data_IF_801466673884
#
_entry.id   IF_801466673884
#
_cell.length_a   1.000
_cell.length_b   1.000
_cell.length_c   1.000
_cell.angle_alpha   90.00
_cell.angle_beta   90.00
_cell.angle_gamma   90.00
#
_symmetry.space_group_name_H-M   'P 1'
#
loop_
_entity.id
_entity.type
_entity.pdbx_description
1 polymer ?
#
# COMPACT_ATOMS: atom_id res chain seq x y z
N UNK A 1 7.67 -2.25 -20.73
CA UNK A 1 8.62 -2.68 -20.02
C UNK A 1 8.10 -3.99 -21.24
N UNK A 2 9.12 -4.42 -21.80
CA UNK A 2 8.87 -5.52 -22.76
C UNK A 2 8.74 -6.86 -22.02
N UNK A 3 8.08 -7.52 -21.40
CA UNK A 3 7.73 -8.94 -21.35
C UNK A 3 8.87 -10.00 -21.13
N UNK A 4 9.19 -9.60 -19.64
CA UNK A 4 9.20 -10.88 -18.75
C UNK A 4 7.83 -11.17 -18.40
N UNK A 5 7.57 -12.52 -18.94
CA UNK A 5 6.33 -13.45 -18.03
C UNK A 5 6.46 -13.42 -16.63
N UNK A 6 5.94 -12.30 -15.81
CA UNK A 6 6.08 -12.69 -14.39
C UNK A 6 5.09 -13.32 -13.86
N UNK A 7 5.46 -14.75 -13.58
CA UNK A 7 4.38 -15.87 -13.24
C UNK A 7 4.18 -15.44 -12.01
N UNK A 8 3.19 -14.55 -11.14
CA UNK A 8 2.50 -14.36 -10.22
C UNK A 8 1.64 -15.56 -9.80
N UNK A 9 2.00 -15.90 -8.95
CA UNK A 9 0.87 -16.96 -8.38
C UNK A 9 0.39 -16.42 -7.03
N UNK A 10 -0.81 -16.12 -7.48
CA UNK A 10 -1.68 -15.43 -6.28
C UNK A 10 -2.71 -16.54 -5.67
N UNK A 11 -1.63 -17.29 -4.67
CA UNK A 11 -2.31 -18.23 -3.73
C UNK A 11 -3.26 -17.29 -3.14
N UNK A 12 -5.16 -17.92 -3.28
CA UNK A 12 -5.78 -17.16 -2.71
C UNK A 12 -5.77 -17.56 -0.83
N UNK A 13 -5.26 -16.98 -0.01
CA UNK A 13 -5.05 -17.16 1.37
C UNK A 13 -6.48 -17.71 2.10
N UNK A 14 -5.77 -18.53 2.95
CA UNK A 14 -7.31 -18.58 3.87
C UNK A 14 -7.78 -17.86 4.83
N UNK A 15 -8.74 -17.78 5.37
CA UNK A 15 -9.39 -16.80 6.57
C UNK A 15 -8.59 -17.57 7.80
N UNK A 16 -8.09 -16.04 8.52
CA UNK A 16 -7.34 -16.68 9.69
C UNK A 16 -8.27 -16.05 11.23
N UNK A 17 -7.98 -16.89 11.64
CA UNK A 17 -8.83 -16.39 13.20
C UNK A 17 -8.21 -15.21 13.79
N UNK A 18 -7.01 -14.76 13.93
CA UNK A 18 -6.31 -13.84 14.80
C UNK A 18 -5.95 -12.76 13.68
N UNK A 19 -6.24 -11.47 13.80
CA UNK A 19 -6.13 -10.44 13.01
C UNK A 19 -4.04 -10.35 13.67
N UNK A 20 -3.50 -9.89 12.45
CA UNK A 20 -1.98 -9.62 13.11
C UNK A 20 -1.85 -8.41 13.93
N UNK A 21 -0.54 -8.41 14.61
CA UNK A 21 -0.87 -7.62 15.72
C UNK A 21 -0.56 -6.01 14.97
N UNK A 22 -1.24 -5.11 16.18
CA UNK A 22 -1.32 -3.58 15.39
C UNK A 22 0.10 -2.65 16.12
N UNK A 23 0.44 -2.00 15.15
CA UNK A 23 0.83 -0.69 16.03
C UNK A 23 0.72 0.07 16.72
N UNK A 24 0.56 0.69 17.89
CA UNK A 24 -0.27 1.31 18.77
C UNK A 24 0.04 2.56 18.17
N UNK A 25 -0.72 3.64 18.16
CA UNK A 25 -1.20 4.65 17.30
C UNK A 25 0.23 5.93 17.66
N UNK A 26 0.70 6.12 19.00
CA UNK A 26 1.98 6.62 19.61
C UNK A 26 2.49 6.03 19.98
N UNK A 27 3.47 4.73 18.95
CA UNK A 27 4.10 3.93 19.23
C UNK A 27 5.71 4.66 19.62
N UNK A 28 6.80 4.64 20.50
CA UNK A 28 7.89 4.93 20.64
C UNK A 28 8.76 4.19 19.45
N UNK A 29 10.07 4.25 19.70
CA UNK A 29 11.14 3.54 18.71
C UNK A 29 11.16 2.28 18.93
N UNK A 30 10.87 1.91 20.57
CA UNK A 30 11.02 0.51 21.08
C UNK A 30 9.63 -0.69 20.74
N UNK A 31 8.62 0.29 20.96
CA UNK A 31 7.05 0.25 20.54
C UNK A 31 7.30 -0.92 18.72
N UNK A 32 7.59 0.09 18.10
CA UNK A 32 8.21 0.09 16.52
C UNK A 32 8.97 -1.48 16.61
N UNK A 33 9.51 -1.45 17.27
CA UNK A 33 11.04 -2.73 16.83
C UNK A 33 9.75 -3.75 17.88
N UNK A 34 9.51 -3.87 18.56
CA UNK A 34 9.05 -4.88 19.30
C UNK A 34 7.50 -5.19 18.57
N UNK A 35 6.53 -4.46 17.95
CA UNK A 35 5.75 -4.53 17.12
C UNK A 35 6.10 -5.54 15.94
N UNK A 36 7.13 -4.77 15.26
CA UNK A 36 7.98 -5.45 14.05
C UNK A 36 8.21 -6.88 14.46
N UNK A 37 8.96 -7.28 15.58
CA UNK A 37 9.51 -8.48 15.54
C UNK A 37 8.39 -9.51 15.98
N UNK A 38 6.97 -8.63 17.04
CA UNK A 38 5.47 -9.71 17.07
C UNK A 38 5.08 -9.86 15.38
N UNK A 39 5.03 -8.53 14.64
CA UNK A 39 4.45 -9.09 13.69
C UNK A 39 4.96 -10.07 12.68
N UNK A 40 6.33 -10.38 12.63
CA UNK A 40 7.29 -11.12 11.69
C UNK A 40 7.13 -12.65 12.41
N UNK A 41 6.94 -13.10 13.83
CA UNK A 41 6.66 -13.58 14.40
C UNK A 41 5.56 -14.36 13.87
N UNK A 42 4.29 -13.86 14.15
CA UNK A 42 2.61 -13.84 13.63
C UNK A 42 2.84 -14.42 12.54
N UNK A 43 3.57 -13.65 11.30
CA UNK A 43 3.60 -14.58 10.12
C UNK A 43 4.62 -15.52 9.85
N UNK A 44 5.42 -15.79 10.16
CA UNK A 44 5.79 -17.23 10.78
C UNK A 44 5.06 -18.14 11.36
N UNK A 45 4.64 -18.50 11.99
CA UNK A 45 3.30 -19.13 12.89
C UNK A 45 2.10 -19.46 11.44
N UNK A 46 2.17 -18.57 10.93
CA UNK A 46 0.62 -18.61 9.81
C UNK A 46 0.99 -19.27 8.66
N UNK A 47 2.80 -19.67 8.28
CA UNK A 47 3.01 -19.59 7.27
C UNK A 47 3.02 -21.03 7.06
N UNK A 48 2.04 -21.95 6.14
CA UNK A 48 2.12 -23.06 5.88
C UNK A 48 3.16 -23.83 4.98
N UNK A 49 4.21 -24.60 5.52
CA UNK A 49 5.36 -25.08 4.29
C UNK A 49 4.53 -26.07 3.26
N UNK A 50 4.41 -25.34 2.14
CA UNK A 50 3.85 -25.99 1.28
C UNK A 50 4.75 -25.18 -0.11
N UNK A 51 5.37 -25.99 -0.76
CA UNK A 51 6.39 -25.71 -2.14
C UNK A 51 6.75 -23.98 -2.51
N UNK A 52 7.24 -23.09 -1.35
CA UNK A 52 8.31 -22.23 -1.78
C UNK A 52 7.78 -21.25 -0.92
N UNK A 53 8.36 -20.26 -0.29
CA UNK A 53 8.19 -18.90 0.52
C UNK A 53 7.85 -18.37 -0.50
N UNK A 54 6.52 -17.43 0.14
CA UNK A 54 6.02 -16.41 -1.21
C UNK A 54 6.51 -15.37 -0.90
N UNK A 55 7.20 -14.18 -2.31
CA UNK A 55 8.03 -13.51 -2.21
C UNK A 55 7.35 -12.31 -1.43
N UNK A 56 6.16 -12.61 -1.42
CA UNK A 56 5.30 -11.05 -0.22
C UNK A 56 4.39 -11.87 0.59
N UNK A 57 3.70 -11.63 1.75
CA UNK A 57 2.96 -11.97 2.48
C UNK A 57 1.91 -10.92 2.28
N UNK A 58 0.65 -11.21 2.40
CA UNK A 58 -0.10 -9.55 2.66
C UNK A 58 -1.60 -10.54 3.75
N UNK A 59 -1.56 -9.31 4.66
CA UNK A 59 -2.79 -9.92 5.83
C UNK A 59 -3.71 -9.08 5.28
N UNK A 60 -4.87 -9.10 4.53
CA UNK A 60 -6.18 -8.61 3.87
C UNK A 60 -7.03 -8.29 5.63
N UNK A 61 -7.78 -7.40 6.39
CA UNK A 61 -8.19 -6.81 7.04
C UNK A 61 -9.23 -6.48 6.71
N UNK A 62 -10.41 -7.36 6.76
CA UNK A 62 -11.83 -6.45 6.19
C UNK A 62 -12.58 -5.55 7.60
N UNK A 63 -13.27 -4.90 7.03
CA UNK A 63 -13.74 -4.17 8.02
C UNK A 63 -15.49 -3.46 7.58
N UNK A 64 -16.62 -3.70 8.35
CA UNK A 64 -17.54 -3.03 8.15
C UNK A 64 -17.60 -1.72 7.72
N UNK A 65 -17.69 -1.13 6.58
CA UNK A 65 -18.31 0.28 6.62
C UNK A 65 -19.35 1.15 7.44
N UNK A 66 -20.51 0.36 7.45
CA UNK A 66 -21.34 0.67 8.61
C UNK A 66 -20.73 0.96 9.86
N UNK A 67 -19.61 0.23 10.32
CA UNK A 67 -19.16 0.09 11.83
C UNK A 67 -18.03 1.01 11.75
N UNK A 68 -16.98 1.19 10.95
CA UNK A 68 -16.06 1.49 10.68
C UNK A 68 -15.56 2.99 9.16
N UNK A 69 -16.30 4.06 9.74
CA UNK A 69 -16.39 5.76 8.80
C UNK A 69 -14.92 5.47 7.90
N UNK A 70 -13.55 5.30 9.05
CA UNK A 70 -12.57 5.26 8.51
C UNK A 70 -11.22 4.29 8.48
N UNK A 71 -10.67 4.20 7.59
CA UNK A 71 -9.43 2.68 8.28
C UNK A 71 -8.66 3.40 8.91
N UNK A 72 -7.88 2.44 9.67
CA UNK A 72 -6.28 2.89 10.30
C UNK A 72 -5.36 2.51 8.98
N UNK A 73 -4.36 3.41 9.21
CA UNK A 73 -3.16 3.37 8.29
C UNK A 73 -2.92 1.64 7.86
N UNK A 74 -2.69 1.22 6.91
CA UNK A 74 -2.27 -0.30 6.82
C UNK A 74 -0.30 0.06 6.85
N UNK A 75 -0.12 -1.56 6.78
CA UNK A 75 1.59 -1.19 7.64
C UNK A 75 1.99 -2.01 6.97
N UNK A 76 3.09 -1.80 5.62
CA UNK A 76 4.07 -3.43 4.92
C UNK A 76 5.52 -3.39 5.54
N UNK A 77 6.34 -3.98 5.83
CA UNK A 77 8.18 -3.93 6.11
C UNK A 77 8.40 -4.58 5.29
N UNK A 78 9.28 -4.02 4.48
CA UNK A 78 10.17 -4.23 3.51
C UNK A 78 10.86 -5.42 3.61
N UNK A 79 12.03 -5.32 5.05
CA UNK A 79 13.05 -5.88 5.00
C UNK A 79 12.05 -7.62 5.78
N UNK A 80 10.56 -7.92 5.72
CA UNK A 80 10.38 -9.40 5.56
C UNK A 80 9.56 -9.51 4.58
N UNK A 81 8.90 -8.69 3.87
CA UNK A 81 7.73 -8.77 2.63
C UNK A 81 6.76 -9.24 2.86
N UNK A 82 6.43 -8.61 4.09
CA UNK A 82 5.12 -8.80 5.10
C UNK A 82 3.93 -8.12 5.08
N UNK A 83 3.08 -7.57 5.27
CA UNK A 83 2.27 -6.25 5.11
C UNK A 83 0.37 -6.85 6.06
N UNK A 84 -0.03 -5.65 6.31
CA UNK A 84 -1.33 -5.72 7.27
C UNK A 84 -2.10 -4.58 6.24
N UNK A 85 -2.84 -4.71 5.54
CA UNK A 85 -3.70 -4.10 4.67
C UNK A 85 -5.28 -3.93 4.93
N UNK A 86 -5.79 -3.00 5.64
CA UNK A 86 -7.30 -2.19 5.97
C UNK A 86 -8.07 -2.22 4.77
N UNK A 87 -9.06 -2.98 4.56
CA UNK A 87 -10.00 -3.04 3.60
C UNK A 87 -11.69 -2.98 4.16
N UNK A 88 -12.22 -2.17 3.54
CA UNK A 88 -13.82 -2.37 3.65
C UNK A 88 -14.22 -3.54 3.09
N UNK A 89 -14.91 -3.77 3.56
CA UNK A 89 -15.86 -5.08 3.16
C UNK A 89 -16.80 -4.64 2.07
N UNK A 90 -16.53 -4.05 1.31
CA UNK A 90 -17.82 -3.52 0.18
C UNK A 90 -17.76 -3.44 -0.75
N UNK A 91 -18.78 -4.11 -1.83
CA UNK A 91 -18.55 -4.28 -3.29
C UNK A 91 -18.47 -2.94 -3.86
N UNK A 92 -18.94 -1.55 -3.29
CA UNK A 92 -18.97 -0.49 -4.21
C UNK A 92 -17.14 0.33 -3.95
N UNK A 93 -15.91 -0.55 -3.14
CA UNK A 93 -15.30 0.11 -2.70
C UNK A 93 -14.14 -0.88 -2.82
N UNK A 94 -14.46 -2.01 -4.06
CA UNK A 94 -13.74 -3.09 -4.12
C UNK A 94 -12.42 -2.39 -4.90
N UNK A 95 -13.07 -1.91 -5.84
CA UNK A 95 -11.89 -0.89 -7.27
C UNK A 95 -10.89 -0.01 -6.07
N UNK A 96 -11.31 0.68 -5.05
CA UNK A 96 -10.57 1.11 -4.45
C UNK A 96 -9.50 0.55 -3.41
N UNK A 97 -10.14 -0.42 -2.67
CA UNK A 97 -9.39 -1.64 -2.37
C UNK A 97 -7.80 -1.79 -3.01
N UNK A 98 -7.99 -2.14 -4.20
CA UNK A 98 -7.16 -2.43 -5.30
C UNK A 98 -6.06 -1.85 -5.09
N UNK A 99 -6.58 -0.40 -5.31
CA UNK A 99 -5.58 0.97 -5.37
C UNK A 99 -4.71 0.52 -3.99
N UNK A 100 -5.44 0.23 -2.54
CA UNK A 100 -4.97 0.52 -1.45
C UNK A 100 -3.73 -0.89 -1.23
N UNK A 101 -4.18 -1.66 -2.00
CA UNK A 101 -3.53 -2.95 -1.80
C UNK A 101 -2.13 -3.06 -2.55
N UNK A 102 -2.36 -2.47 -3.71
CA UNK A 102 -1.03 -2.77 -4.82
C UNK A 102 0.00 -1.52 -4.29
N UNK A 103 -0.91 -0.24 -3.52
CA UNK A 103 0.12 0.56 -2.78
C UNK A 103 0.92 -0.03 -1.61
N UNK A 104 0.15 -0.87 -0.76
CA UNK A 104 1.20 -1.66 0.23
C UNK A 104 2.02 -2.72 0.08
N UNK A 105 1.76 -3.65 -1.11
CA UNK A 105 2.40 -4.41 -1.62
C UNK A 105 3.57 -3.79 -2.85
N UNK A 106 3.82 -2.65 -2.86
CA UNK A 106 5.03 -1.70 -3.20
C UNK A 106 5.67 -1.03 -2.69
N UNK A 107 5.15 -1.14 -1.13
CA UNK A 107 6.30 -0.90 0.27
C UNK A 107 6.63 -1.72 0.73
N UNK A 108 6.41 -3.37 0.53
CA UNK A 108 6.60 -4.35 0.49
C UNK A 108 8.16 -4.79 -0.12
N UNK A 109 7.67 -4.27 -1.21
CA UNK A 109 9.18 -3.89 -2.56
C UNK A 109 10.41 -2.87 -1.98
N UNK A 110 9.78 -1.62 -0.81
CA UNK A 110 10.88 -0.30 -1.05
C UNK A 110 10.25 0.86 -1.69
N UNK A 111 9.47 0.87 -1.90
CA UNK A 111 8.44 2.26 -2.36
C UNK A 111 8.44 3.38 -1.22
N UNK A 112 8.50 4.34 -0.75
CA UNK A 112 8.09 5.14 -0.25
C UNK A 112 7.40 5.88 -0.38
N UNK A 113 6.50 6.48 0.72
CA UNK A 113 5.33 7.15 0.11
C UNK A 113 5.64 8.49 -0.30
N UNK A 114 4.42 9.10 -1.06
CA UNK A 114 4.85 10.62 -1.26
C UNK A 114 4.24 11.19 -1.39
N UNK A 115 3.81 11.47 -0.19
CA UNK A 115 2.86 12.08 0.47
C UNK A 115 3.25 12.20 1.99
N UNK A 116 2.55 13.71 2.46
CA UNK A 116 2.76 14.58 3.48
C UNK A 116 2.18 13.56 4.63
N UNK A 117 2.54 12.76 5.80
CA UNK A 117 2.04 11.84 6.95
C UNK A 117 1.06 12.80 7.47
N UNK A 118 1.29 14.10 7.82
CA UNK A 118 0.32 14.43 8.72
C UNK A 118 -0.47 14.55 8.00
N UNK A 119 -0.72 15.80 6.82
CA UNK A 119 -1.96 15.95 5.89
C UNK A 119 -2.26 15.22 4.79
N UNK A 120 -1.88 14.08 4.15
CA UNK A 120 -2.43 12.94 3.42
C UNK A 120 -2.08 13.88 1.78
N UNK A 121 -1.65 14.78 1.93
CA UNK A 121 -1.29 15.71 0.59
C UNK A 121 -0.16 14.84 -0.37
N UNK A 122 -0.56 14.63 -1.40
CA UNK A 122 1.03 14.78 -2.23
C UNK A 122 1.53 15.21 -2.06
N UNK A 123 2.92 15.24 -2.28
CA UNK A 123 4.38 15.77 -2.58
C UNK A 123 4.63 16.29 -4.07
N UNK A 124 4.97 17.57 -3.91
CA UNK A 124 5.48 18.05 -5.38
C UNK A 124 6.97 18.32 -5.35
N UNK A 125 7.33 17.42 -6.99
CA UNK A 125 7.02 16.95 -8.17
C UNK A 125 6.58 15.43 -7.48
N UNK A 126 7.15 14.58 -6.37
CA UNK A 126 7.57 13.63 -6.55
C UNK A 126 6.61 12.36 -6.02
N UNK A 127 5.12 13.48 -5.81
CA UNK A 127 4.06 12.43 -5.68
C UNK A 127 2.74 12.92 -6.56
N UNK A 128 3.31 13.42 -7.80
CA UNK A 128 2.46 13.96 -8.81
C UNK A 128 2.75 12.50 -10.27
N UNK A 129 1.30 12.49 -10.12
CA UNK A 129 1.34 11.69 -11.76
C UNK A 129 2.27 12.80 -13.22
N UNK A 130 2.29 13.27 -13.10
CA UNK A 130 2.40 14.66 -14.03
C UNK A 130 3.07 16.02 -13.62
N UNK A 131 3.72 15.88 -13.29
CA UNK A 131 4.52 17.05 -12.31
C UNK A 131 4.69 18.44 -13.44
N UNK A 132 5.15 17.78 -15.17
CA UNK A 132 5.13 18.91 -15.84
C UNK A 132 4.12 19.76 -16.49
N UNK A 133 2.98 19.07 -16.10
CA UNK A 133 2.09 19.45 -17.01
C UNK A 133 1.36 20.81 -16.68
N UNK A 134 0.79 21.63 -17.88
CA UNK A 134 0.53 22.99 -17.44
C UNK A 134 -1.00 22.56 -18.12
N UNK A 135 -1.89 23.46 -17.82
CA UNK A 135 -1.75 24.14 -15.99
C UNK A 135 -1.56 22.68 -15.13
N UNK A 136 -0.56 22.86 -13.62
CA UNK A 136 -0.36 21.78 -13.34
C UNK A 136 -1.66 20.94 -12.23
N UNK A 137 -2.57 21.78 -12.35
CA UNK A 137 -4.10 21.05 -11.82
C UNK A 137 -5.11 21.36 -12.84
N UNK A 138 -6.29 20.66 -12.36
CA UNK A 138 -5.96 18.92 -11.92
C UNK A 138 -5.44 18.44 -12.66
N UNK A 139 -4.62 17.06 -11.80
CA UNK A 139 -4.25 16.29 -12.68
C UNK A 139 -5.25 14.81 -12.77
N UNK A 140 -4.60 14.33 -13.90
CA UNK A 140 -5.32 13.37 -14.62
C UNK A 140 -5.60 11.73 -13.50
N UNK A 141 -4.45 11.71 -12.77
CA UNK A 141 -3.74 10.57 -12.35
C UNK A 141 -3.70 10.82 -10.97
N UNK A 142 -3.52 9.56 -10.04
CA UNK A 142 -2.76 9.91 -8.61
C UNK A 142 -0.81 9.12 -9.12
N UNK A 143 0.06 9.35 -8.80
CA UNK A 143 1.45 8.56 -8.81
C UNK A 143 1.00 7.64 -7.67
N UNK A 144 1.16 6.69 -7.53
CA UNK A 144 0.57 5.74 -6.94
C UNK A 144 0.88 5.44 -5.15
N UNK A 145 1.94 5.72 -5.21
CA UNK A 145 3.21 6.18 -3.72
C UNK A 145 2.24 7.19 -2.89
N UNK A 146 2.13 7.83 -3.52
CA UNK A 146 1.12 9.29 -3.37
C UNK A 146 -0.45 9.35 -2.88
N UNK A 147 -0.78 8.23 -3.07
CA UNK A 147 -1.82 7.76 -3.20
C UNK A 147 -3.31 8.43 -3.57
N UNK A 148 -3.31 9.88 -3.64
CA UNK A 148 -4.23 11.08 -3.80
C UNK A 148 -3.90 11.19 -5.43
N UNK A 149 -5.05 11.78 -6.09
CA UNK A 149 -4.92 12.64 -7.53
C UNK A 149 -5.02 14.17 -6.95
N UNK A 150 -4.32 15.04 -7.09
CA UNK A 150 -4.10 16.29 -6.76
C UNK A 150 -5.11 16.62 -7.29
N UNK A 151 -6.16 17.62 -6.77
CA UNK A 151 -7.27 18.37 -7.78
C UNK A 151 -6.60 19.88 -7.75
N UNK A 152 -6.23 20.15 -6.75
CA UNK A 152 -5.51 22.13 -6.69
C UNK A 152 -4.44 21.54 -5.66
N UNK A 153 -3.73 22.65 -5.14
CA UNK A 153 -2.65 23.09 -4.75
C UNK A 153 -3.13 22.09 -2.82
N UNK A 154 -4.42 22.23 -2.24
CA UNK A 154 -4.82 22.23 -1.02
C UNK A 154 -5.65 20.97 -1.06
N UNK A 155 -6.19 20.13 -2.29
CA UNK A 155 -7.18 19.35 -2.46
C UNK A 155 -6.62 18.11 -3.26
N UNK A 156 -7.10 16.98 -2.97
CA UNK A 156 -6.61 15.62 -3.34
C UNK A 156 -7.76 14.98 -3.02
N UNK A 157 -7.88 13.76 -3.95
CA UNK A 157 -9.14 13.14 -3.90
C UNK A 157 -8.55 11.33 -4.19
N UNK A 158 -9.22 10.62 -3.39
CA UNK A 158 -8.82 9.13 -3.98
C UNK A 158 -8.82 8.57 -5.18
N UNK A 159 -7.85 7.80 -6.00
CA UNK A 159 -8.36 7.28 -7.16
C UNK A 159 -9.70 6.28 -7.06
N UNK A 160 -10.58 6.25 -7.73
CA UNK A 160 -12.07 5.19 -7.99
C UNK A 160 -11.34 3.53 -8.27
N UNK A 161 -10.15 3.75 -9.13
CA UNK A 161 -9.46 2.21 -9.40
C UNK A 161 -8.07 2.56 -9.83
N UNK A 162 -7.09 1.63 -10.30
CA UNK A 162 -6.11 0.89 -10.48
C UNK A 162 -6.06 2.08 -11.96
N UNK A 163 -6.56 2.41 -12.41
CA UNK A 163 -6.41 2.85 -14.15
C UNK A 163 -6.19 4.10 -14.00
N UNK A 164 -6.65 4.90 -12.75
CA UNK A 164 -6.49 6.50 -12.34
C UNK A 164 -5.03 6.43 -11.29
N UNK A 165 -3.84 5.80 -11.57
CA UNK A 165 -2.93 5.65 -11.04
C UNK A 165 -1.81 5.62 -12.27
N UNK A 166 -0.23 5.96 -11.56
CA UNK A 166 0.35 5.12 -12.71
C UNK A 166 1.52 5.18 -11.60
N UNK A 167 2.63 4.92 -11.80
CA UNK A 167 3.99 4.54 -11.34
C UNK A 167 5.21 5.37 -11.91
N UNK A 168 5.37 6.58 -10.87
CA UNK A 168 6.47 7.30 -11.93
C UNK A 168 8.05 6.95 -11.50
N UNK A 169 8.92 7.83 -12.23
CA UNK A 169 10.35 7.38 -12.48
C UNK A 169 10.66 7.29 -11.15
N UNK A 170 10.74 8.12 -10.00
CA UNK A 170 11.08 7.94 -8.55
C UNK A 170 10.80 6.63 -7.90
N UNK A 171 9.51 6.40 -8.28
CA UNK A 171 8.55 4.73 -7.60
C UNK A 171 9.52 3.47 -8.06
N UNK A 172 9.33 4.01 -9.65
CA UNK A 172 10.02 2.73 -10.38
C UNK A 172 11.67 2.38 -9.91
N UNK A 173 12.60 3.51 -10.24
CA UNK A 173 13.71 3.70 -9.32
C UNK A 173 13.89 2.73 -7.72
N UNK A 174 13.56 3.31 -6.98
CA UNK A 174 12.97 3.32 -5.81
C UNK A 174 12.85 1.14 -5.53
N UNK A 175 11.53 0.72 -7.02
CA UNK A 175 11.47 -0.58 -7.03
C UNK A 175 12.47 -1.72 -8.06
N UNK A 176 13.80 -0.90 -8.21
CA UNK A 176 14.41 -1.38 -9.24
C UNK A 176 14.23 -1.74 -10.42
N UNK A 177 12.99 -1.38 -10.96
CA UNK A 177 12.31 -1.07 -11.84
C UNK A 177 13.02 -0.26 -13.18
N UNK A 178 13.73 0.91 -12.76
CA UNK A 178 14.81 1.33 -13.32
C UNK A 178 16.21 1.69 -12.70
N UNK A 179 17.41 1.89 -13.65
CA UNK A 179 18.83 2.44 -12.94
C UNK A 179 18.62 3.65 -13.02
#
# INVERSE_FOLDING_TARGET
>A
YRGQHILSYFQMGRELKQRPPRLPENATMLDSILWSLKFRFYAWKQHESSDGSPSVTLFLNYYDPKQSKELKHSTALQNGRIGSVNLFASKKQAEQNKVVLVHELLHAFGATDKYDLATGVPLYPIGYAYPNQQPLFPQAKAELMAGHIPVSVDKSKMPDHLGQTLINEITAIELGWQK
#
